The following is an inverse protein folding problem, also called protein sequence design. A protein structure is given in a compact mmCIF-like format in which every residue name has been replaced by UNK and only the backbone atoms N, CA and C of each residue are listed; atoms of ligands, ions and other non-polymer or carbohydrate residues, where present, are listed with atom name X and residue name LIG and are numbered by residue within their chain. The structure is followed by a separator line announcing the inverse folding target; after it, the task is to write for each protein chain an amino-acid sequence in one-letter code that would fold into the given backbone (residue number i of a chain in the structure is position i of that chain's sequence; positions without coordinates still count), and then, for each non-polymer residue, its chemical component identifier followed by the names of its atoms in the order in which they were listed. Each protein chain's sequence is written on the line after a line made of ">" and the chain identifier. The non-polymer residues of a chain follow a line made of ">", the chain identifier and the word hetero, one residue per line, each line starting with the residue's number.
data_IF_729558779801
#
_entry.id   IF_729558779801
#
_cell.length_a   1.000
_cell.length_b   1.000
_cell.length_c   1.000
_cell.angle_alpha   90.00
_cell.angle_beta   90.00
_cell.angle_gamma   90.00
#
_symmetry.space_group_name_H-M   'P 1'
#
loop_
_entity.id
_entity.type
_entity.pdbx_description
1 polymer ?
#
# COMPACT_ATOMS: atom_id res chain seq x y z
N UNK A 1 -30.25 25.31 0.92
CA UNK A 1 -29.13 25.25 2.41
C UNK A 1 -28.23 24.67 1.90
N UNK A 2 -27.17 25.44 2.50
CA UNK A 2 -25.45 24.97 2.16
C UNK A 2 -25.41 23.78 3.29
N UNK A 3 -25.04 22.34 2.87
CA UNK A 3 -24.94 22.20 4.25
C UNK A 3 -23.28 21.94 4.49
N UNK A 4 -22.46 22.50 5.39
CA UNK A 4 -21.52 22.64 5.55
C UNK A 4 -20.85 21.36 6.21
N UNK A 5 -20.02 20.44 5.96
CA UNK A 5 -19.54 19.00 6.39
C UNK A 5 -18.38 19.18 7.18
N UNK A 6 -17.88 20.61 7.44
CA UNK A 6 -16.69 20.98 8.23
C UNK A 6 -17.12 21.44 9.73
N UNK A 7 -16.86 20.98 10.46
CA UNK A 7 -17.27 21.04 11.56
C UNK A 7 -16.62 22.74 12.26
N UNK A 8 -16.99 23.00 13.09
CA UNK A 8 -16.86 24.62 13.81
C UNK A 8 -15.34 24.52 13.99
N UNK A 9 -15.34 23.43 14.68
CA UNK A 9 -14.10 23.34 15.70
C UNK A 9 -12.68 23.18 14.02
N UNK A 10 -12.94 22.88 13.63
CA UNK A 10 -11.87 22.66 12.24
C UNK A 10 -10.53 23.49 12.31
N UNK A 11 -11.51 24.77 12.64
CA UNK A 11 -10.68 26.55 12.17
C UNK A 11 -9.85 26.41 13.36
N UNK A 12 -9.65 25.48 14.87
CA UNK A 12 -9.41 25.33 15.75
C UNK A 12 -7.93 24.03 15.59
N UNK A 13 -7.98 23.47 14.74
CA UNK A 13 -6.76 22.43 15.00
C UNK A 13 -5.67 23.18 13.97
N UNK A 14 -4.33 22.97 14.80
CA UNK A 14 -3.21 24.12 13.68
C UNK A 14 -3.12 22.74 12.45
N UNK A 15 -3.00 22.76 11.18
CA UNK A 15 -2.88 21.80 10.21
C UNK A 15 -1.39 21.01 10.86
N UNK A 16 -1.59 19.70 11.16
CA UNK A 16 -0.67 18.85 11.55
C UNK A 16 0.55 17.70 10.17
N UNK A 17 0.91 18.70 9.47
CA UNK A 17 1.13 17.91 8.58
C UNK A 17 2.15 16.40 8.59
N UNK A 18 2.37 15.95 8.77
CA UNK A 18 2.91 15.23 8.77
C UNK A 18 3.59 14.71 7.68
N UNK A 19 5.35 14.77 7.58
CA UNK A 19 6.12 14.38 6.56
C UNK A 19 5.79 13.17 6.16
N UNK A 20 6.38 13.26 4.60
CA UNK A 20 5.67 11.91 3.88
C UNK A 20 6.76 11.64 3.28
N UNK A 21 7.43 10.10 3.79
CA UNK A 21 8.95 9.81 3.32
C UNK A 21 8.76 9.60 1.95
N UNK A 22 9.34 10.05 0.70
CA UNK A 22 8.86 8.77 -0.28
C UNK A 22 10.54 8.51 -0.41
N UNK A 23 9.93 6.94 -0.54
CA UNK A 23 11.32 5.97 -0.75
C UNK A 23 11.66 5.65 -2.30
N UNK A 24 12.60 5.19 -2.76
CA UNK A 24 12.92 4.72 -4.09
C UNK A 24 12.61 3.84 -4.22
N UNK A 25 12.10 3.02 -5.80
CA UNK A 25 11.35 2.25 -6.14
C UNK A 25 12.32 1.02 -5.88
N UNK A 26 11.73 -0.22 -5.28
CA UNK A 26 12.88 -1.12 -5.58
C UNK A 26 12.92 -1.83 -7.05
N UNK A 27 13.83 -2.10 -7.99
CA UNK A 27 13.98 -2.75 -9.57
C UNK A 27 13.30 -4.28 -9.39
N UNK A 28 13.04 -4.15 -10.48
CA UNK A 28 12.07 -5.92 -10.62
C UNK A 28 13.15 -6.99 -10.38
N UNK A 29 14.31 -7.08 -10.46
CA UNK A 29 15.15 -8.14 -10.19
C UNK A 29 15.44 -8.15 -8.76
N UNK A 30 15.38 -7.16 -7.97
CA UNK A 30 15.65 -7.30 -6.62
C UNK A 30 14.92 -7.72 -5.68
N UNK A 31 13.61 -7.91 -6.20
CA UNK A 31 12.75 -8.32 -4.76
C UNK A 31 12.91 -9.97 -5.07
N UNK A 32 12.94 -9.81 -3.08
CA UNK A 32 13.30 -11.52 -3.20
C UNK A 32 12.18 -12.32 -3.88
N UNK A 33 12.24 -13.55 -3.68
CA UNK A 33 11.34 -14.58 -5.05
C UNK A 33 10.32 -15.29 -4.14
N UNK A 34 10.86 -15.26 -2.79
CA UNK A 34 9.27 -15.33 -1.88
C UNK A 34 8.67 -14.18 -2.01
N UNK A 35 8.82 -13.35 -1.37
CA UNK A 35 8.20 -12.39 -1.32
C UNK A 35 7.51 -11.56 -2.44
N UNK A 36 7.71 -11.63 -4.13
CA UNK A 36 7.34 -12.27 -4.91
C UNK A 36 6.30 -12.80 -5.29
N UNK A 37 6.93 -14.35 -4.81
CA UNK A 37 5.95 -15.01 -4.94
C UNK A 37 4.73 -15.37 -4.32
N UNK A 38 4.81 -14.27 -3.12
CA UNK A 38 3.49 -14.01 -2.35
C UNK A 38 2.95 -12.87 -2.97
N UNK A 39 3.08 -11.60 -3.15
CA UNK A 39 2.67 -10.87 -4.05
C UNK A 39 1.96 -11.29 -4.95
N UNK A 40 2.10 -11.92 -6.11
CA UNK A 40 1.45 -13.29 -6.84
C UNK A 40 0.44 -13.80 -6.07
N UNK A 41 0.38 -14.86 -5.10
CA UNK A 41 -0.67 -15.14 -4.55
C UNK A 41 -1.97 -14.28 -3.70
N UNK A 42 -1.40 -13.01 -3.68
CA UNK A 42 -2.17 -12.10 -3.34
C UNK A 42 -3.20 -11.50 -4.69
N UNK A 43 -2.86 -11.40 -5.51
CA UNK A 43 -3.14 -10.91 -6.86
C UNK A 43 -4.22 -12.01 -7.12
N UNK A 44 -3.92 -13.11 -7.12
CA UNK A 44 -4.38 -14.25 -7.99
C UNK A 44 -5.44 -14.56 -6.80
N UNK A 45 -5.50 -14.47 -5.59
CA UNK A 45 -6.69 -14.93 -4.57
C UNK A 45 -7.63 -13.14 -4.70
N UNK A 46 -7.38 -11.96 -4.72
CA UNK A 46 -8.30 -11.07 -4.90
C UNK A 46 -8.84 -11.02 -6.67
N UNK A 47 -8.04 -11.50 -7.40
CA UNK A 47 -8.97 -12.04 -8.67
C UNK A 47 -10.01 -12.58 -8.29
N UNK A 48 -10.45 -13.48 -7.50
CA UNK A 48 -11.52 -14.67 -6.96
C UNK A 48 -12.06 -14.20 -5.79
N UNK A 49 -11.69 -12.71 -5.52
CA UNK A 49 -12.78 -12.22 -4.72
C UNK A 49 -12.34 -13.06 -3.10
N UNK A 50 -11.18 -13.85 -3.08
CA UNK A 50 -10.86 -14.50 -1.66
C UNK A 50 -9.77 -13.00 -0.90
N UNK A 51 -9.91 -13.25 0.18
CA UNK A 51 -9.13 -12.80 1.29
C UNK A 51 -7.63 -13.52 1.85
N UNK A 52 -6.79 -12.88 1.56
CA UNK A 52 -5.35 -13.04 2.55
C UNK A 52 -4.95 -13.00 3.53
N UNK A 53 -4.74 -13.94 4.05
CA UNK A 53 -3.80 -13.33 5.90
C UNK A 53 -2.81 -12.85 5.49
N UNK A 54 -2.54 -11.16 6.04
CA UNK A 54 -1.26 -10.54 5.79
C UNK A 54 -0.43 -10.85 7.31
N UNK A 55 0.71 -11.84 7.43
CA UNK A 55 1.63 -12.04 8.68
C UNK A 55 2.40 -10.68 9.42
N UNK A 56 2.89 -10.89 10.12
CA UNK A 56 3.87 -9.71 11.01
C UNK A 56 5.09 -9.82 10.13
N UNK A 57 5.14 -8.79 9.61
CA UNK A 57 6.57 -8.79 8.87
C UNK A 57 7.72 -7.34 9.40
N UNK A 58 8.75 -7.37 8.33
CA UNK A 58 9.06 -6.11 8.58
C UNK A 58 8.81 -4.95 7.42
N UNK A 59 9.22 -3.90 7.63
CA UNK A 59 8.00 -3.19 6.28
C UNK A 59 9.41 -2.85 5.32
N UNK A 60 10.61 -3.31 5.19
CA UNK A 60 11.71 -3.84 4.12
C UNK A 60 10.38 -5.16 3.00
N UNK A 61 10.24 -5.54 4.03
CA UNK A 61 9.26 -7.52 3.03
C UNK A 61 8.34 -6.79 2.99
N UNK A 62 7.61 -6.36 3.36
CA UNK A 62 6.02 -5.47 2.99
C UNK A 62 6.16 -4.83 2.08
N UNK A 63 7.14 -3.76 1.57
CA UNK A 63 7.88 -2.70 0.57
C UNK A 63 7.92 -3.50 -0.71
N UNK A 64 8.50 -4.80 -0.55
CA UNK A 64 9.02 -5.62 -1.48
C UNK A 64 7.17 -6.25 -1.92
N UNK A 65 6.54 -6.60 -1.26
CA UNK A 65 5.35 -7.19 -1.53
C UNK A 65 4.29 -6.31 -2.58
N UNK A 66 4.48 -5.01 -1.87
CA UNK A 66 3.69 -3.98 -2.59
C UNK A 66 4.13 -3.79 -3.83
N UNK A 67 5.21 -3.58 -3.84
CA UNK A 67 6.11 -3.25 -5.08
C UNK A 67 6.32 -4.67 -6.18
N UNK A 68 5.97 -5.32 -5.89
CA UNK A 68 5.58 -6.73 -6.62
C UNK A 68 4.15 -6.56 -7.28
N UNK A 69 2.72 -6.33 -6.10
CA UNK A 69 1.62 -5.97 -6.63
C UNK A 69 1.55 -4.78 -7.16
N UNK A 70 2.45 -3.55 -7.36
CA UNK A 70 2.41 -2.56 -8.40
C UNK A 70 2.39 -3.19 -9.81
N UNK A 71 3.81 -3.76 -10.03
CA UNK A 71 4.59 -4.21 -10.87
C UNK A 71 3.09 -4.87 -11.79
N UNK A 72 2.63 -5.88 -10.92
CA UNK A 72 1.72 -7.00 -11.10
C UNK A 72 0.37 -6.22 -11.94
N UNK A 73 -0.10 -5.24 -11.47
CA UNK A 73 -0.99 -4.18 -11.80
C UNK A 73 -0.81 -3.17 -13.11
N UNK A 74 0.55 -3.05 -13.20
CA UNK A 74 1.31 -2.28 -14.70
C UNK A 74 1.30 -2.95 -15.72
N UNK A 75 1.47 -4.46 -15.22
CA UNK A 75 1.31 -5.08 -16.75
C UNK A 75 0.71 -6.21 -16.49
N UNK A 76 -0.55 -6.19 -16.51
CA UNK A 76 -1.78 -6.56 -16.01
C UNK A 76 -2.97 -6.52 -17.48
#
# INVERSE_FOLDING_TARGET
>A
MTVSIVSPSAAAVKPRRHPRFRREDIPAPEIDPVLKAFGRHIARSFHRGRGVHIPAMKNTAFGQVLRTLELKRAFN
#
